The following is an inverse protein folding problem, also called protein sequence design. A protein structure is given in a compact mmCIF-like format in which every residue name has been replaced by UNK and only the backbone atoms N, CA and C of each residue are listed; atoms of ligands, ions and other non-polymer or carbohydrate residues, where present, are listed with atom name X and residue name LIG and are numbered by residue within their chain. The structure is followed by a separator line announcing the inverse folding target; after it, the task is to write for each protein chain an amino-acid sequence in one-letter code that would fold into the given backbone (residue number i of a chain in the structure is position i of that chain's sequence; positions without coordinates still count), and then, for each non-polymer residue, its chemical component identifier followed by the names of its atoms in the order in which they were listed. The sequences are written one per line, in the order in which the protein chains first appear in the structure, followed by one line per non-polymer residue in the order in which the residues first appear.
data_IF_009476878994
#
_entry.id   IF_009476878994
#
_cell.length_a   1.000
_cell.length_b   1.000
_cell.length_c   1.000
_cell.angle_alpha   90.00
_cell.angle_beta   90.00
_cell.angle_gamma   90.00
#
_symmetry.space_group_name_H-M   'P 1'
#
loop_
_entity.id
_entity.type
_entity.pdbx_description
1 polymer ?
#
# COMPACT_ATOMS: atom_id res chain seq x y z
N UNK A 1 7.25 23.89 -35.65
CA UNK A 1 8.15 22.76 -35.56
C UNK A 1 8.03 22.20 -33.84
N UNK A 2 7.14 20.74 -34.02
CA UNK A 2 6.57 20.55 -32.94
C UNK A 2 8.23 19.46 -32.48
N UNK A 3 8.67 19.48 -31.32
CA UNK A 3 9.70 18.88 -30.91
C UNK A 3 9.20 17.32 -30.61
N UNK A 4 9.20 16.53 -31.56
CA UNK A 4 8.52 15.17 -31.16
C UNK A 4 9.74 14.47 -29.97
N UNK A 5 8.89 14.66 -28.55
CA UNK A 5 9.84 14.24 -27.26
C UNK A 5 10.09 12.78 -27.91
N UNK A 6 11.64 12.72 -27.20
CA UNK A 6 12.41 11.31 -27.58
C UNK A 6 11.66 10.54 -26.37
N UNK A 7 11.07 9.53 -27.00
CA UNK A 7 10.53 8.18 -26.77
C UNK A 7 10.91 7.70 -25.16
N UNK A 8 12.25 7.99 -24.58
CA UNK A 8 12.66 7.51 -23.39
C UNK A 8 12.49 8.82 -22.68
N UNK A 9 12.25 9.89 -22.62
CA UNK A 9 11.72 11.00 -22.43
C UNK A 9 10.22 10.88 -21.68
N UNK A 10 9.15 10.39 -22.77
CA UNK A 10 8.15 10.52 -22.64
C UNK A 10 7.69 9.20 -21.53
N UNK A 11 8.70 8.39 -21.68
CA UNK A 11 8.10 7.10 -20.33
C UNK A 11 8.89 7.24 -19.18
N UNK A 12 9.98 8.54 -18.88
CA UNK A 12 10.25 8.62 -18.26
C UNK A 12 9.49 9.69 -16.92
N UNK A 13 8.95 10.64 -17.93
CA UNK A 13 7.84 11.35 -17.60
C UNK A 13 6.48 10.76 -17.03
N UNK A 14 6.19 9.27 -18.02
CA UNK A 14 5.04 9.03 -17.62
C UNK A 14 5.27 8.02 -16.23
N UNK A 15 6.56 7.63 -15.71
CA UNK A 15 6.73 6.96 -14.18
C UNK A 15 6.73 7.72 -13.46
N UNK A 16 7.56 8.86 -13.45
CA UNK A 16 7.67 9.93 -12.47
C UNK A 16 6.07 10.58 -12.07
N UNK A 17 5.01 10.75 -12.92
CA UNK A 17 3.20 11.06 -13.19
C UNK A 17 2.98 10.16 -12.09
N UNK A 18 3.64 8.65 -12.60
CA UNK A 18 2.62 7.47 -11.64
C UNK A 18 3.73 7.46 -10.39
N UNK A 19 4.55 7.55 -10.34
CA UNK A 19 4.97 7.40 -8.84
C UNK A 19 4.92 8.70 -7.73
N UNK A 20 4.43 10.11 -8.18
CA UNK A 20 3.97 10.67 -7.33
C UNK A 20 2.69 10.59 -7.19
N UNK A 21 1.78 10.69 -8.05
CA UNK A 21 -0.04 10.27 -7.79
C UNK A 21 -0.07 9.08 -7.41
N UNK A 22 0.69 7.92 -7.38
CA UNK A 22 0.31 6.84 -6.30
C UNK A 22 1.09 7.13 -4.90
N UNK A 23 2.29 7.54 -4.66
CA UNK A 23 2.33 8.30 -3.17
C UNK A 23 1.22 9.27 -2.74
N UNK A 24 1.11 10.41 -3.51
CA UNK A 24 -0.06 11.05 -2.86
C UNK A 24 -1.29 10.47 -2.33
N UNK A 25 -1.97 9.17 -3.22
CA UNK A 25 -3.05 8.57 -3.48
C UNK A 25 -2.70 7.42 -1.68
N UNK A 26 -1.39 6.79 -1.86
CA UNK A 26 -1.44 6.18 -0.82
C UNK A 26 -0.55 6.66 0.79
N UNK A 27 -0.20 7.71 0.31
CA UNK A 27 -0.08 8.30 1.57
C UNK A 27 -1.08 9.69 2.17
N UNK A 28 -2.54 9.41 1.56
CA UNK A 28 -3.75 10.27 1.49
C UNK A 28 -3.73 11.41 1.70
N UNK A 29 -2.33 12.01 0.91
CA UNK A 29 -2.14 13.53 0.04
C UNK A 29 -3.29 14.01 -0.64
N UNK A 30 -3.94 12.24 -1.54
CA UNK A 30 -4.99 12.50 -2.84
C UNK A 30 -6.16 12.04 -1.85
N UNK A 31 -6.92 12.13 -1.14
CA UNK A 31 -8.46 11.73 -0.68
C UNK A 31 -9.04 11.04 -1.52
N UNK A 32 -9.28 9.86 -0.43
CA UNK A 32 -10.84 8.83 -1.43
C UNK A 32 -11.65 10.09 -1.56
N UNK A 33 -12.50 9.90 -3.05
CA UNK A 33 -13.11 10.79 -3.99
C UNK A 33 -13.05 11.93 -3.90
N UNK A 34 -11.61 12.15 -3.93
CA UNK A 34 -10.83 13.36 -4.91
C UNK A 34 -10.80 13.69 -6.35
N UNK A 35 -11.47 14.48 -6.74
CA UNK A 35 -11.05 14.20 -8.59
C UNK A 35 -9.25 14.39 -8.51
N UNK A 36 -8.79 13.86 -9.55
CA UNK A 36 -7.85 14.31 -9.98
C UNK A 36 -7.63 14.95 -11.33
N UNK A 37 -7.50 16.13 -11.29
CA UNK A 37 -7.45 17.27 -12.48
C UNK A 37 -6.16 16.82 -13.33
N UNK A 38 -5.59 16.55 -14.26
CA UNK A 38 -4.49 15.78 -14.88
C UNK A 38 -3.87 17.35 -15.49
N UNK A 39 -4.26 18.44 -15.49
CA UNK A 39 -3.92 19.83 -15.49
C UNK A 39 -3.17 20.11 -14.76
N UNK A 40 -3.74 19.93 -13.04
CA UNK A 40 -3.29 20.58 -12.45
C UNK A 40 -1.76 19.81 -11.83
N UNK A 41 -2.19 18.21 -12.11
CA UNK A 41 -0.87 17.10 -11.73
C UNK A 41 0.07 17.33 -13.06
N UNK A 42 -0.14 17.67 -14.27
CA UNK A 42 0.80 17.72 -15.01
C UNK A 42 1.69 19.39 -14.79
N UNK A 43 1.02 20.69 -14.26
CA UNK A 43 1.55 21.56 -13.81
C UNK A 43 2.61 21.81 -12.31
N UNK A 44 2.20 20.76 -12.01
CA UNK A 44 3.09 20.10 -10.61
C UNK A 44 4.10 19.48 -10.64
N UNK A 45 4.05 18.75 -11.93
CA UNK A 45 5.29 17.95 -12.46
C UNK A 45 5.91 18.74 -13.62
N UNK A 46 5.39 19.87 -14.09
CA UNK A 46 6.31 19.84 -15.17
C UNK A 46 6.21 19.53 -16.13
N UNK A 47 5.04 18.98 -16.88
CA UNK A 47 4.83 17.49 -17.85
C UNK A 47 3.85 18.02 -18.45
N UNK A 48 3.81 17.46 -19.92
CA UNK A 48 2.26 17.42 -20.32
C UNK A 48 1.74 16.66 -19.59
N UNK A 49 -0.17 16.77 -20.67
CA UNK A 49 -0.96 16.03 -19.90
C UNK A 49 -0.94 14.61 -20.57
N UNK A 50 -0.10 14.24 -21.46
CA UNK A 50 -0.59 12.98 -22.28
C UNK A 50 0.47 11.81 -20.92
N UNK A 51 1.68 12.17 -20.67
CA UNK A 51 2.09 10.96 -19.22
C UNK A 51 1.54 11.34 -18.24
N UNK A 52 0.74 11.99 -17.64
CA UNK A 52 0.15 12.13 -16.42
C UNK A 52 -1.82 11.43 -16.95
N UNK A 53 -2.20 11.33 -18.03
CA UNK A 53 -3.16 10.41 -18.24
C UNK A 53 -2.71 9.04 -18.61
N UNK A 54 -1.50 8.51 -19.09
CA UNK A 54 -1.36 7.62 -18.71
C UNK A 54 -0.87 7.05 -17.42
N UNK A 55 -0.68 7.24 -16.65
CA UNK A 55 -0.04 7.50 -15.53
C UNK A 55 -1.47 6.84 -14.59
N UNK A 56 -2.67 7.63 -14.54
CA UNK A 56 -3.86 7.67 -14.30
C UNK A 56 -4.63 6.47 -14.97
N UNK A 57 -4.29 5.95 -16.27
CA UNK A 57 -5.17 4.90 -16.63
C UNK A 57 -4.78 3.66 -16.17
N UNK A 58 -2.58 3.79 -15.77
CA UNK A 58 -2.14 2.86 -14.96
C UNK A 58 -2.66 2.20 -13.43
N UNK A 59 -2.80 3.35 -12.93
CA UNK A 59 -3.53 3.28 -11.74
C UNK A 59 -4.60 2.92 -11.16
N UNK A 60 -6.08 3.31 -12.33
CA UNK A 60 -7.05 2.90 -12.76
C UNK A 60 -7.47 1.11 -12.88
N UNK A 61 -6.25 0.75 -13.20
CA UNK A 61 -6.26 -0.89 -13.71
C UNK A 61 -5.26 -1.27 -12.37
N UNK A 62 -4.61 -0.80 -11.78
CA UNK A 62 -4.58 -0.86 -10.31
C UNK A 62 -5.40 -1.26 -8.92
N UNK A 63 -6.80 0.02 -9.23
CA UNK A 63 -7.53 0.26 -9.11
C UNK A 63 -7.56 0.98 -7.42
N UNK A 64 -6.69 2.18 -7.40
CA UNK A 64 -6.46 2.92 -7.02
C UNK A 64 -7.09 4.70 -7.33
N UNK A 65 -7.58 4.47 -8.39
CA UNK A 65 -8.22 5.23 -8.80
C UNK A 65 -9.43 4.78 -9.72
N UNK A 66 -10.65 5.35 -10.42
CA UNK A 66 -11.60 5.10 -10.89
C UNK A 66 -11.51 6.25 -12.07
N UNK A 67 -12.84 5.98 -13.38
CA UNK A 67 -13.01 6.64 -14.49
C UNK A 67 -14.55 7.34 -13.88
N UNK A 68 -14.09 8.84 -14.03
CA UNK A 68 -15.56 9.70 -13.50
C UNK A 68 -15.55 10.40 -14.69
N UNK A 69 -17.22 10.30 -15.42
CA UNK A 69 -17.19 11.19 -16.84
C UNK A 69 -16.18 10.79 -17.76
N UNK A 70 -16.46 11.04 -19.07
CA UNK A 70 -15.68 10.60 -20.20
C UNK A 70 -13.76 10.94 -20.10
N UNK A 71 -13.48 11.79 -19.35
CA UNK A 71 -12.00 12.39 -19.24
C UNK A 71 -11.49 12.65 -17.86
N UNK A 72 -12.32 12.25 -16.62
CA UNK A 72 -12.00 12.20 -15.76
C UNK A 72 -11.31 11.07 -14.74
N UNK A 73 -10.78 11.43 -13.74
CA UNK A 73 -10.35 10.21 -12.49
C UNK A 73 -10.44 10.70 -11.29
N UNK A 74 -11.04 9.83 -10.24
CA UNK A 74 -11.74 10.37 -8.97
C UNK A 74 -10.67 9.22 -8.35
N UNK A 75 -9.87 9.88 -6.87
CA UNK A 75 -9.51 8.68 -6.16
C UNK A 75 -10.67 7.39 -5.17
N UNK A 76 -10.12 6.31 -5.52
CA UNK A 76 -11.15 5.14 -4.78
C UNK A 76 -11.62 5.06 -3.96
N UNK A 77 -12.96 5.33 -3.55
CA UNK A 77 -13.85 4.89 -2.37
C UNK A 77 -13.58 3.28 -2.24
N UNK A 78 -12.92 2.90 -1.00
CA UNK A 78 -13.31 1.49 -0.47
C UNK A 78 -13.95 1.04 0.54
N UNK A 79 -15.13 0.62 -0.08
CA UNK A 79 -15.86 -0.27 0.53
C UNK A 79 -16.01 -0.85 1.64
N UNK A 80 -16.94 -1.66 2.83
CA UNK A 80 -16.51 -2.54 3.74
C UNK A 80 -16.37 -3.59 2.75
N UNK A 81 -16.85 -4.05 1.43
CA UNK A 81 -16.71 -5.46 0.74
C UNK A 81 -15.56 -5.21 0.31
N UNK A 82 -15.06 -3.98 -0.04
CA UNK A 82 -13.80 -3.90 -1.00
C UNK A 82 -12.52 -4.28 -0.04
N UNK A 83 -12.77 -3.67 1.13
CA UNK A 83 -11.69 -4.28 2.40
C UNK A 83 -11.50 -5.53 2.75
N UNK A 84 -13.03 -6.21 2.66
CA UNK A 84 -12.93 -7.95 3.01
C UNK A 84 -12.28 -8.49 1.93
N UNK A 85 -12.51 -8.36 0.18
CA UNK A 85 -12.18 -8.82 -0.64
C UNK A 85 -10.71 -8.77 -0.40
N UNK A 86 -10.16 -7.50 -0.63
CA UNK A 86 -8.68 -6.87 -0.16
C UNK A 86 -7.86 -7.75 0.71
N UNK A 87 -8.23 -7.64 1.87
CA UNK A 87 -7.65 -8.87 3.01
C UNK A 87 -7.76 -10.05 2.63
N UNK A 88 -9.02 -10.78 2.24
CA UNK A 88 -9.04 -11.94 1.84
C UNK A 88 -8.04 -12.59 0.83
N UNK A 89 -8.11 -11.95 -0.64
CA UNK A 89 -6.61 -12.30 -1.21
C UNK A 89 -5.46 -11.73 -0.83
N UNK A 90 -5.33 -10.76 0.54
CA UNK A 90 -3.78 -10.38 0.87
C UNK A 90 -3.72 -11.87 1.32
N UNK A 91 -4.12 -12.48 2.41
CA UNK A 91 -3.68 -13.42 3.27
C UNK A 91 -3.40 -15.00 2.66
N UNK A 92 -4.27 -15.36 1.64
CA UNK A 92 -4.14 -16.25 0.47
C UNK A 92 -2.98 -15.91 -0.28
N UNK A 93 -2.32 -15.23 -1.14
CA UNK A 93 -0.69 -14.59 -1.74
C UNK A 93 -0.15 -14.68 0.10
N UNK A 94 -0.26 -13.96 0.99
CA UNK A 94 1.13 -13.49 1.84
C UNK A 94 1.66 -15.14 2.23
N UNK A 95 0.54 -16.23 2.65
CA UNK A 95 0.50 -17.52 3.27
C UNK A 95 1.71 -18.15 2.18
N UNK A 96 1.32 -18.07 0.47
CA UNK A 96 1.77 -18.47 -0.10
C UNK A 96 3.24 -18.11 -0.33
N UNK A 97 3.40 -16.82 0.13
CA UNK A 97 4.68 -16.39 -0.04
C UNK A 97 5.51 -16.85 1.16
N UNK A 98 4.93 -16.86 2.84
CA UNK A 98 5.71 -17.57 3.66
C UNK A 98 5.34 -18.70 3.65
N UNK A 99 5.15 -19.57 2.81
CA UNK A 99 6.21 -20.72 2.29
C UNK A 99 6.75 -21.52 1.45
N UNK A 100 6.42 -20.34 0.39
CA UNK A 100 8.21 -19.99 -0.02
C UNK A 100 9.34 -19.86 0.24
N UNK A 101 9.49 -18.57 1.55
CA UNK A 101 10.66 -17.92 2.14
C UNK A 101 11.36 -19.08 3.04
N UNK A 102 10.39 -19.79 3.57
CA UNK A 102 10.82 -20.60 5.28
C UNK A 102 11.49 -21.88 4.38
N UNK A 103 13.08 -21.56 5.28
CA UNK A 103 14.23 -22.02 5.05
C UNK A 103 15.11 -21.89 3.52
N UNK A 104 14.65 -20.87 2.96
CA UNK A 104 15.24 -19.88 1.93
C UNK A 104 16.09 -19.14 1.64
N UNK A 105 15.63 -18.29 3.22
CA UNK A 105 15.87 -16.99 3.35
C UNK A 105 17.72 -16.95 4.39
N UNK A 106 18.87 -16.64 3.79
CA UNK A 106 19.75 -15.94 4.77
C UNK A 106 19.62 -14.95 5.83
N UNK A 107 20.74 -14.97 6.62
CA UNK A 107 20.78 -14.71 7.91
C UNK A 107 20.67 -12.96 7.63
N UNK A 108 21.43 -12.41 6.73
CA UNK A 108 21.68 -11.58 6.13
C UNK A 108 20.59 -10.88 5.66
N UNK A 109 19.63 -11.55 4.20
CA UNK A 109 18.21 -11.23 4.49
C UNK A 109 17.38 -11.06 5.47
N UNK A 110 17.37 -12.06 6.33
CA UNK A 110 16.64 -11.46 8.01
C UNK A 110 16.90 -10.43 8.63
N UNK A 111 18.51 -9.90 8.76
CA UNK A 111 19.00 -9.04 9.14
C UNK A 111 18.53 -7.77 8.87
N UNK A 112 18.50 -7.46 7.38
CA UNK A 112 17.70 -6.13 6.46
C UNK A 112 16.34 -5.99 6.99
N UNK A 113 15.89 -7.10 7.37
CA UNK A 113 14.05 -7.13 7.44
C UNK A 113 14.28 -6.63 9.33
N UNK A 114 14.86 -7.11 9.50
CA UNK A 114 15.04 -6.91 11.37
C UNK A 114 15.92 -4.88 11.13
N UNK A 115 16.26 -4.90 10.78
CA UNK A 115 16.43 -3.22 10.25
C UNK A 115 15.24 -2.40 10.14
N UNK A 116 14.94 -3.22 9.00
CA UNK A 116 13.54 -2.74 8.07
C UNK A 116 12.99 -2.06 9.59
N UNK A 117 12.14 -3.35 10.48
CA UNK A 117 11.32 -2.70 11.50
C UNK A 117 12.00 -2.11 12.66
N UNK A 118 13.26 -2.33 12.86
CA UNK A 118 13.93 -1.00 13.56
C UNK A 118 13.87 0.41 13.14
N UNK A 119 13.87 0.47 11.96
CA UNK A 119 13.56 2.07 11.13
C UNK A 119 12.52 2.32 11.49
N UNK A 120 11.73 1.38 10.92
CA UNK A 120 9.96 1.68 11.39
C UNK A 120 9.90 2.33 12.66
N UNK A 121 10.04 1.50 13.97
CA UNK A 121 10.02 1.71 15.44
C UNK A 121 10.58 3.28 15.44
N UNK A 122 11.38 3.46 15.12
CA UNK A 122 12.31 5.17 15.31
C UNK A 122 11.72 6.01 14.57
N UNK A 123 10.73 5.67 13.46
CA UNK A 123 10.10 6.32 12.87
C UNK A 123 8.67 6.81 13.74
N UNK A 124 8.07 5.80 14.50
CA UNK A 124 7.16 5.35 15.27
C UNK A 124 7.42 6.47 16.63
N UNK A 125 8.29 6.09 17.07
CA UNK A 125 8.43 7.19 18.14
C UNK A 125 9.09 8.82 18.17
N UNK A 126 9.12 9.09 16.98
CA UNK A 126 9.50 10.15 16.05
C UNK A 126 8.58 11.17 15.55
N UNK A 127 7.01 10.48 16.10
CA UNK A 127 5.87 10.90 14.76
C UNK A 127 6.09 10.59 13.64
N UNK A 128 6.82 10.23 12.76
CA UNK A 128 6.91 10.30 11.32
C UNK A 128 6.08 9.20 10.70
N UNK A 129 4.54 8.73 11.15
CA UNK A 129 3.85 8.10 10.74
C UNK A 129 3.46 7.82 9.40
N UNK A 130 3.78 8.66 8.23
CA UNK A 130 3.68 8.59 6.84
C UNK A 130 4.93 7.61 6.90
N UNK A 131 6.39 8.11 7.28
CA UNK A 131 7.67 7.23 7.12
C UNK A 131 7.51 5.60 7.30
N UNK A 132 6.43 5.66 9.03
CA UNK A 132 6.68 4.49 9.36
C UNK A 132 5.86 3.51 8.61
N UNK A 133 4.42 3.83 7.94
CA UNK A 133 3.94 3.04 6.94
C UNK A 133 4.60 2.81 5.36
N UNK A 134 5.32 3.77 5.06
CA UNK A 134 6.42 3.54 3.84
C UNK A 134 7.19 2.35 4.17
N UNK A 135 7.90 2.21 5.28
CA UNK A 135 8.22 1.18 6.17
C UNK A 135 8.22 0.07 6.17
N UNK A 136 7.08 -0.06 7.07
CA UNK A 136 5.95 -1.04 6.93
C UNK A 136 5.67 -1.83 5.33
N UNK A 137 5.34 -0.83 4.85
CA UNK A 137 5.29 -1.38 3.30
C UNK A 137 6.20 -2.40 2.87
N UNK A 138 7.53 -1.62 2.72
CA UNK A 138 9.12 -2.16 2.58
C UNK A 138 8.71 -3.60 3.10
N UNK A 139 8.65 -3.47 4.01
CA UNK A 139 9.05 -5.29 5.10
C UNK A 139 8.25 -5.73 4.48
N UNK A 140 6.97 -5.91 3.60
CA UNK A 140 6.19 -7.45 3.76
C UNK A 140 6.54 -7.23 2.08
N UNK A 141 7.11 -5.97 1.31
CA UNK A 141 7.93 -6.65 0.20
C UNK A 141 8.82 -6.84 0.13
N UNK A 142 9.99 -6.74 0.82
CA UNK A 142 10.86 -7.37 0.61
C UNK A 142 10.71 -9.02 1.13
N UNK A 143 9.86 -9.43 2.27
CA UNK A 143 9.60 -10.73 2.05
C UNK A 143 8.58 -11.45 0.90
N UNK A 144 7.88 -10.88 0.09
CA UNK A 144 7.33 -10.98 -1.12
C UNK A 144 8.52 -11.41 -2.07
N UNK A 145 9.71 -10.04 -2.59
CA UNK A 145 10.95 -10.53 -3.14
C UNK A 145 11.34 -11.46 -3.06
N UNK A 146 11.77 -12.02 -1.78
CA UNK A 146 12.78 -13.09 -1.29
C UNK A 146 12.10 -14.32 -1.72
N UNK A 147 10.83 -14.24 -2.19
CA UNK A 147 10.17 -15.48 -2.69
C UNK A 147 10.77 -16.06 -4.56
N UNK A 148 11.10 -15.12 -4.62
CA UNK A 148 12.15 -15.37 -6.29
C UNK A 148 10.81 -15.43 -7.17
N UNK A 149 9.57 -15.77 -6.56
CA UNK A 149 8.39 -15.57 -7.37
C UNK A 149 7.84 -14.05 -7.86
N UNK A 150 8.12 -14.06 -8.97
CA UNK A 150 8.23 -12.39 -9.71
C UNK A 150 6.64 -12.06 -9.80
N UNK A 151 5.23 -13.27 -9.93
CA UNK A 151 4.33 -12.90 -10.26
C UNK A 151 3.69 -12.76 -8.94
N UNK A 152 4.13 -13.71 -7.70
CA UNK A 152 3.53 -13.09 -6.35
C UNK A 152 4.26 -11.98 -5.79
N UNK A 153 5.41 -11.47 -6.03
CA UNK A 153 5.78 -10.38 -5.55
C UNK A 153 4.89 -8.89 -6.44
N UNK A 154 4.69 -8.93 -7.76
CA UNK A 154 4.01 -8.22 -8.44
C UNK A 154 2.62 -7.81 -8.31
N UNK A 155 1.94 -9.30 -7.52
CA UNK A 155 0.56 -9.10 -7.01
C UNK A 155 0.54 -8.49 -5.81
N UNK A 156 1.44 -8.42 -4.72
CA UNK A 156 1.20 -8.30 -3.31
C UNK A 156 1.78 -7.21 -3.20
N UNK A 157 2.65 -6.87 -3.99
CA UNK A 157 2.99 -4.99 -4.18
C UNK A 157 1.95 -4.67 -4.03
N UNK A 158 0.81 -4.65 -5.48
CA UNK A 158 -0.54 -3.85 -5.71
C UNK A 158 -0.92 -3.93 -4.47
N UNK A 159 -1.45 -4.86 -3.86
CA UNK A 159 -2.01 -5.29 -2.34
C UNK A 159 -1.71 -4.22 -1.47
N UNK A 160 -0.24 -4.57 -1.07
CA UNK A 160 0.23 -3.48 -0.22
C UNK A 160 0.14 -2.18 -0.30
N UNK A 161 -0.30 -1.94 -1.94
CA UNK A 161 -0.23 -0.38 -1.91
C UNK A 161 -1.73 0.17 -1.31
N UNK A 162 -2.62 -0.83 -1.49
CA UNK A 162 -3.57 -0.67 -1.20
C UNK A 162 -4.14 -0.38 0.34
N UNK A 163 -3.47 -1.66 0.81
CA UNK A 163 -3.24 -1.61 2.43
C UNK A 163 -2.47 -0.63 3.04
N UNK A 164 -1.56 -0.05 2.13
CA UNK A 164 -0.61 1.31 3.03
C UNK A 164 -2.24 2.73 3.03
N UNK A 165 -2.98 2.20 1.49
CA UNK A 165 -3.91 3.89 1.96
C UNK A 165 -4.75 3.84 2.82
N UNK A 166 -5.20 2.10 3.12
CA UNK A 166 -6.15 1.68 4.44
C UNK A 166 -5.78 2.41 5.82
N UNK A 167 -4.43 1.70 5.65
CA UNK A 167 -3.40 2.04 6.85
C UNK A 167 -3.51 3.73 6.83
N UNK A 168 -3.12 4.39 6.45
CA UNK A 168 -2.85 6.02 6.30
C UNK A 168 -3.99 6.41 6.42
N UNK A 169 -5.46 6.21 6.07
CA UNK A 169 -6.67 6.83 6.79
C UNK A 169 -6.95 6.15 8.28
N UNK A 170 -6.07 5.40 8.61
CA UNK A 170 -6.65 5.27 10.02
C UNK A 170 -5.75 5.25 11.08
N UNK A 171 -4.45 5.80 11.12
CA UNK A 171 -3.21 6.07 11.36
C UNK A 171 -3.72 7.20 12.60
N UNK A 172 -4.06 8.43 11.67
CA UNK A 172 -4.55 9.60 12.61
C UNK A 172 -5.15 9.17 13.64
N UNK A 173 -6.16 8.09 13.80
CA UNK A 173 -7.22 7.84 15.03
C UNK A 173 -6.88 6.96 16.10
N UNK A 174 -5.65 6.16 15.68
CA UNK A 174 -5.42 5.05 16.40
C UNK A 174 -3.64 4.96 16.43
N UNK A 175 -3.13 5.68 16.92
CA UNK A 175 -1.47 5.26 16.97
C UNK A 175 -1.22 3.92 17.97
N UNK A 176 -2.10 3.31 19.11
CA UNK A 176 -2.24 2.34 19.67
C UNK A 176 -1.49 1.00 18.66
N UNK A 177 -2.29 0.91 17.71
CA UNK A 177 -2.34 -0.07 16.61
C UNK A 177 -0.50 -0.45 15.21
N UNK A 178 -0.17 1.14 15.65
CA UNK A 178 1.45 0.84 15.15
C UNK A 178 2.35 0.38 15.93
N UNK A 179 2.16 0.40 17.42
CA UNK A 179 2.96 -0.34 18.12
C UNK A 179 2.53 -2.17 17.82
N UNK A 180 1.56 -2.30 17.92
CA UNK A 180 1.21 -3.61 17.60
C UNK A 180 1.76 -4.20 16.13
N UNK A 181 1.49 -3.06 15.09
CA UNK A 181 2.25 -3.57 13.89
C UNK A 181 3.55 -4.00 14.35
N UNK A 182 4.55 -3.25 14.93
CA UNK A 182 5.98 -3.09 15.45
C UNK A 182 6.38 -5.02 15.93
N UNK A 183 5.01 -5.44 17.12
CA UNK A 183 4.80 -6.33 17.61
C UNK A 183 5.09 -7.89 17.02
N UNK A 184 3.63 -7.42 15.72
CA UNK A 184 3.70 -8.51 15.12
C UNK A 184 4.94 -8.83 13.89
N UNK A 185 5.19 -7.60 13.47
CA UNK A 185 6.40 -8.03 12.65
C UNK A 185 7.87 -8.77 12.79
N UNK A 186 7.83 -8.13 14.22
CA UNK A 186 8.92 -8.67 15.17
C UNK A 186 8.37 -10.52 15.49
N UNK A 187 7.45 -10.84 15.94
CA UNK A 187 6.98 -12.08 16.05
C UNK A 187 7.30 -13.08 14.42
N UNK A 188 7.01 -12.21 13.46
CA UNK A 188 7.30 -12.80 11.58
C UNK A 188 8.95 -12.94 11.73
N UNK A 189 9.33 -12.12 12.36
CA UNK A 189 10.56 -12.30 12.03
C UNK A 189 11.31 -13.25 12.98
N UNK A 190 11.37 -13.75 13.88
CA UNK A 190 11.59 -14.54 15.34
C UNK A 190 11.23 -16.03 14.30
N UNK A 191 10.18 -16.32 13.75
CA UNK A 191 9.89 -17.40 13.06
C UNK A 191 10.79 -17.93 12.08
N UNK A 192 10.66 -16.54 11.10
CA UNK A 192 11.62 -16.66 10.34
C UNK A 192 13.45 -17.33 10.72
N UNK A 193 13.90 -16.53 11.39
CA UNK A 193 14.85 -17.12 11.97
C UNK A 193 14.99 -18.73 12.63
N UNK A 194 14.09 -19.15 13.48
CA UNK A 194 13.73 -19.94 13.35
C UNK A 194 13.65 -21.75 12.41
N UNK A 195 12.99 -20.90 11.34
CA UNK A 195 12.68 -21.52 10.09
C UNK A 195 11.63 -22.58 10.44
N UNK A 196 10.48 -21.85 11.16
CA UNK A 196 9.28 -22.46 11.84
C UNK A 196 8.43 -22.32 10.57
N UNK A 197 8.24 -22.95 9.50
CA UNK A 197 7.00 -22.54 8.64
C UNK A 197 5.35 -22.77 9.47
N UNK A 198 5.17 -23.56 10.25
CA UNK A 198 3.67 -24.00 10.82
C UNK A 198 3.48 -22.76 11.65
N UNK A 199 4.66 -22.04 12.40
CA UNK A 199 4.76 -20.53 13.40
C UNK A 199 4.61 -19.70 12.59
N UNK A 200 5.31 -19.70 11.46
CA UNK A 200 4.93 -18.37 10.23
C UNK A 200 3.99 -18.32 9.99
N UNK A 201 3.23 -19.43 8.96
CA UNK A 201 2.21 -19.22 8.88
C UNK A 201 0.92 -18.51 9.47
N UNK A 202 0.95 -18.82 10.92
CA UNK A 202 -0.04 -18.73 12.30
C UNK A 202 0.38 -16.79 12.57
N UNK A 203 1.65 -16.56 12.53
CA UNK A 203 1.85 -14.98 12.60
C UNK A 203 1.78 -14.48 11.44
N UNK A 204 1.49 -14.75 10.35
CA UNK A 204 1.35 -14.00 9.07
C UNK A 204 -0.15 -13.64 9.13
N UNK A 205 -0.77 -15.07 9.30
CA UNK A 205 -2.33 -15.28 9.28
C UNK A 205 -3.03 -14.50 10.51
N UNK A 206 -2.48 -14.41 11.48
CA UNK A 206 -2.82 -13.04 13.06
C UNK A 206 -2.65 -11.61 12.37
N UNK A 207 -1.55 -11.47 11.85
CA UNK A 207 -1.00 -10.16 11.17
C UNK A 207 -2.01 -9.85 10.67
N UNK A 208 -2.60 -10.42 9.55
CA UNK A 208 -3.23 -10.31 8.48
C UNK A 208 -4.86 -9.83 9.27
N UNK A 209 -5.11 -10.60 9.71
CA UNK A 209 -6.51 -10.69 10.49
C UNK A 209 -6.81 -9.78 11.36
N UNK A 210 -5.96 -9.32 12.01
CA UNK A 210 -6.18 -8.29 13.67
C UNK A 210 -5.72 -6.76 12.53
N UNK A 211 -5.36 -6.60 11.38
CA UNK A 211 -5.32 -5.54 10.12
C UNK A 211 -6.69 -5.66 10.19
N UNK A 212 -7.11 -6.54 9.22
CA UNK A 212 -8.57 -6.39 9.47
C UNK A 212 -9.69 -5.84 9.71
N UNK A 213 -9.23 -7.11 11.15
CA UNK A 213 -10.60 -6.48 11.72
C UNK A 213 -10.48 -4.51 12.67
N UNK A 214 -8.83 -4.06 12.55
CA UNK A 214 -8.86 -2.75 12.68
C UNK A 214 -9.53 -2.23 11.96
N UNK A 215 -8.85 -2.48 10.68
CA UNK A 215 -9.83 -1.72 9.67
C UNK A 215 -11.12 -1.66 9.63
N UNK A 216 -11.75 -2.46 9.58
CA UNK A 216 -13.27 -2.85 9.93
C UNK A 216 -13.97 -2.03 10.82
N UNK A 217 -13.29 -2.10 12.18
CA UNK A 217 -13.81 -1.43 13.95
C UNK A 217 -13.63 0.04 12.47
N UNK A 218 -12.65 0.28 12.31
CA UNK A 218 -12.29 1.91 11.62
C UNK A 218 -13.72 2.72 10.85
N UNK A 219 -13.38 1.84 9.84
CA UNK A 219 -15.07 2.15 8.92
C UNK A 219 -16.06 2.04 9.49
N UNK A 220 -16.49 1.07 10.69
CA UNK A 220 -17.76 0.90 10.78
C UNK A 220 -18.20 2.16 12.95
N UNK A 221 -17.22 2.39 13.63
CA UNK A 221 -17.41 3.20 14.33
C UNK A 221 -17.49 4.50 14.06
N UNK A 222 -16.89 4.49 12.40
CA UNK A 222 -17.43 6.27 11.73
C UNK A 222 -18.52 6.57 11.09
N UNK A 223 -19.33 6.04 12.35
CA UNK A 223 -20.88 6.54 11.83
C UNK A 223 -20.92 7.91 11.86
N UNK A 224 -19.93 8.57 12.31
CA UNK A 224 -20.22 9.88 12.42
C UNK A 224 -19.41 10.30 11.03
N UNK A 225 -19.16 11.75 10.18
CA UNK A 225 -18.68 12.26 9.23
C UNK A 225 -17.37 12.68 9.02
N UNK A 226 -16.46 11.65 9.35
CA UNK A 226 -15.01 12.28 9.46
C UNK A 226 -14.36 10.73 8.56
N UNK A 227 -15.18 10.03 8.48
CA UNK A 227 -14.32 8.88 7.50
C UNK A 227 -15.07 9.27 5.79
N UNK A 228 -14.14 9.35 4.92
CA UNK A 228 -14.39 9.55 3.57
C UNK A 228 -15.39 8.36 3.07
N UNK A 229 -15.24 7.02 4.14
CA UNK A 229 -15.99 6.48 2.63
C UNK A 229 -17.54 6.47 2.95
N UNK A 230 -18.16 6.70 4.16
CA UNK A 230 -19.97 6.70 4.44
C UNK A 230 -20.04 7.81 3.63
N UNK A 231 -19.74 8.86 2.49
CA UNK A 231 -20.57 9.89 1.79
C UNK A 231 -21.25 9.49 0.59
N UNK A 232 -20.86 8.19 -0.21
CA UNK A 232 -21.10 7.86 -1.14
C UNK A 232 -22.63 7.54 -1.47
N UNK A 233 -23.23 7.46 -0.17
CA UNK A 233 -24.90 7.00 -0.13
C UNK A 233 -25.90 7.33 -0.32
N UNK A 234 -25.68 9.14 -0.71
CA UNK A 234 -26.72 9.99 -1.02
C UNK A 234 -26.51 10.61 -3.01
N UNK A 235 -26.84 9.75 -3.48
CA UNK A 235 -27.21 10.12 -5.07
C UNK A 235 -27.68 9.48 -5.54
#
# INVERSE_FOLDING_TARGET
MDAIAHPAAAQLAQERAYAYIKEAITAVRFRPGQRLRTEEIAQALSASRTPVREALSRLAQEGLVEREGGWGYVVKHMSVKDVLDLFSVREALELAAARQVVGQLDDGVIDELVAMNARAEAYFRTGQYENFLRQNRQFHDAIAGATGNRLLHQMLSTIHDRVRQVGALTVTMHKPRLKELLEENRRILATLRKKDGPALERAVRSHIRRGREHVLRMITDSSSDRFPLAAARKA
#
